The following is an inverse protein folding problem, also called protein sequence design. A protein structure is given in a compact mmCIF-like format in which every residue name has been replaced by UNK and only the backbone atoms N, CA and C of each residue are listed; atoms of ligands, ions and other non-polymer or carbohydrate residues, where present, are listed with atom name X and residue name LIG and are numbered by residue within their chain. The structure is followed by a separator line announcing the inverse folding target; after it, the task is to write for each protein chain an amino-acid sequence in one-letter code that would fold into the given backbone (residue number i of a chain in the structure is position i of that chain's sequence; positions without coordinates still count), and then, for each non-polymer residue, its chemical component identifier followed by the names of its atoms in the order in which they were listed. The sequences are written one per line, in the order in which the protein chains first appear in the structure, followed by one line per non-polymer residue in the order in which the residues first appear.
data_IF_681313931638
#
_entry.id   IF_681313931638
#
_cell.length_a   1.000
_cell.length_b   1.000
_cell.length_c   1.000
_cell.angle_alpha   90.00
_cell.angle_beta   90.00
_cell.angle_gamma   90.00
#
_symmetry.space_group_name_H-M   'P 1'
#
loop_
_entity.id
_entity.type
_entity.pdbx_description
1 polymer ?
#
# COMPACT_ATOMS: atom_id res chain seq x y z
N UNK A 1 35.02 -7.10 3.82
CA UNK A 1 33.91 -6.49 4.26
C UNK A 1 33.48 -5.30 3.43
N UNK A 2 32.75 -5.74 2.58
CA UNK A 2 32.01 -4.54 1.61
C UNK A 2 31.57 -3.65 1.47
N UNK A 3 32.08 -2.46 1.41
CA UNK A 3 31.36 -1.24 1.49
C UNK A 3 30.15 -0.86 0.40
N UNK A 4 28.37 -1.41 1.64
CA UNK A 4 27.82 -1.25 0.92
C UNK A 4 27.60 0.44 0.23
N UNK A 5 26.83 0.20 -0.91
CA UNK A 5 26.99 1.29 -1.61
C UNK A 5 25.36 1.96 -2.12
N UNK A 6 24.24 1.23 -0.94
CA UNK A 6 23.39 1.64 -1.40
C UNK A 6 22.17 3.11 -1.34
N UNK A 7 22.15 4.00 -2.36
CA UNK A 7 21.72 5.18 -1.81
C UNK A 7 20.39 5.31 -1.45
N UNK A 8 20.30 6.34 -0.43
CA UNK A 8 18.56 6.38 0.33
C UNK A 8 17.98 7.26 -0.94
N UNK A 9 17.08 6.58 -1.48
CA UNK A 9 15.86 7.44 -2.70
C UNK A 9 14.97 8.10 -1.36
N UNK A 10 14.87 9.42 -1.89
CA UNK A 10 14.45 10.16 -1.04
C UNK A 10 12.75 10.60 -1.68
N UNK A 11 12.02 10.45 -1.17
CA UNK A 11 10.16 10.69 -1.42
C UNK A 11 10.10 12.29 -1.76
N UNK A 12 10.74 12.91 -1.80
CA UNK A 12 10.95 14.48 -1.93
C UNK A 12 10.11 14.88 -3.28
N UNK A 13 10.94 14.60 -4.19
CA UNK A 13 10.12 15.12 -5.72
C UNK A 13 8.75 14.52 -5.77
N UNK A 14 8.40 13.14 -4.99
CA UNK A 14 6.81 12.74 -5.68
C UNK A 14 6.25 12.78 -4.23
N UNK A 15 5.35 13.84 -4.20
CA UNK A 15 4.14 13.88 -3.64
C UNK A 15 3.26 12.04 -3.44
N UNK A 16 3.03 11.33 -2.39
CA UNK A 16 2.49 10.19 -2.50
C UNK A 16 1.27 10.75 -3.21
N UNK A 17 0.82 10.10 -4.62
CA UNK A 17 -0.09 10.73 -5.44
C UNK A 17 -1.37 10.67 -4.85
N UNK A 18 -1.55 9.62 -3.62
CA UNK A 18 -2.46 9.03 -3.02
C UNK A 18 -2.39 8.82 -1.42
N UNK A 19 -3.19 9.88 -0.50
CA UNK A 19 -2.79 8.80 0.36
C UNK A 19 -3.75 7.45 0.88
N UNK A 20 -2.85 6.11 0.57
CA UNK A 20 -3.41 5.27 1.35
C UNK A 20 -3.30 5.02 2.59
N UNK A 21 -4.63 4.28 2.76
CA UNK A 21 -5.10 3.90 4.54
C UNK A 21 -5.11 2.28 4.83
N UNK A 22 -4.93 1.40 5.67
CA UNK A 22 -4.38 -0.08 5.28
C UNK A 22 -6.18 0.00 6.02
N UNK A 23 -6.78 -0.93 5.67
CA UNK A 23 -8.47 -1.18 6.68
C UNK A 23 -7.77 -3.02 6.67
N UNK A 24 -9.38 -3.37 7.72
CA UNK A 24 -9.31 -5.18 7.90
C UNK A 24 -10.81 -5.06 7.60
N UNK A 25 -11.02 -5.92 7.00
CA UNK A 25 -12.67 -6.35 7.00
C UNK A 25 -12.79 -6.99 7.76
N UNK A 26 -13.86 -7.54 8.22
CA UNK A 26 -15.07 -8.29 9.21
C UNK A 26 -14.25 -10.39 8.77
N UNK A 27 -14.05 -10.21 7.71
CA UNK A 27 -13.50 -11.67 7.53
C UNK A 27 -11.88 -11.57 7.57
N UNK A 28 -11.17 -10.93 8.02
CA UNK A 28 -10.12 -10.51 8.54
C UNK A 28 -9.14 -9.67 7.36
N UNK A 29 -9.78 -9.71 5.88
CA UNK A 29 -8.79 -9.54 4.61
C UNK A 29 -8.14 -8.14 4.91
N UNK A 30 -6.64 -7.66 4.58
CA UNK A 30 -5.85 -6.73 4.81
C UNK A 30 -6.62 -5.92 3.48
N UNK A 31 -6.81 -4.66 3.54
CA UNK A 31 -7.21 -3.79 2.50
C UNK A 31 -6.32 -1.94 2.43
N UNK A 32 -5.74 -2.03 1.30
CA UNK A 32 -5.39 -0.45 0.91
C UNK A 32 -6.16 0.44 0.30
N UNK A 33 -7.18 0.99 0.94
CA UNK A 33 -7.93 2.04 0.34
C UNK A 33 -7.29 3.55 0.10
N UNK A 34 -7.96 4.63 -0.46
CA UNK A 34 -7.72 6.00 -0.25
C UNK A 34 -8.61 6.39 1.15
N UNK A 35 -8.19 7.43 1.22
CA UNK A 35 -8.42 8.47 2.39
C UNK A 35 -10.40 8.52 2.34
N UNK A 36 -10.79 8.22 1.56
CA UNK A 36 -12.41 8.69 1.12
C UNK A 36 -12.89 7.38 0.65
N UNK A 37 -12.91 6.50 1.55
CA UNK A 37 -13.37 4.92 1.21
C UNK A 37 -14.61 5.10 2.67
N UNK A 38 -16.16 4.24 2.38
CA UNK A 38 -16.88 3.70 3.05
C UNK A 38 -16.44 2.18 3.72
N UNK A 39 -15.71 2.20 4.40
CA UNK A 39 -15.44 0.82 5.05
C UNK A 39 -16.33 -0.21 5.43
N UNK A 40 -17.73 0.44 5.47
CA UNK A 40 -18.57 -0.49 5.78
C UNK A 40 -19.84 -0.79 4.11
N UNK A 41 -18.96 -0.30 2.72
CA UNK A 41 -19.31 -0.60 1.99
C UNK A 41 -18.79 -1.52 0.81
N UNK A 42 -18.57 -1.28 -0.09
CA UNK A 42 -18.24 -2.57 -0.99
C UNK A 42 -16.42 -2.18 -1.30
N UNK A 43 -15.61 -2.49 -0.35
CA UNK A 43 -14.20 -2.24 -0.55
C UNK A 43 -13.41 -1.94 -2.05
N UNK A 44 -14.19 -3.66 -2.61
CA UNK A 44 -13.05 -3.85 -4.19
C UNK A 44 -13.96 -2.48 -5.12
N UNK A 45 -15.03 -2.47 -5.56
CA UNK A 45 -15.95 -2.02 -5.94
C UNK A 45 -15.44 -0.19 -5.76
N UNK A 46 -15.02 0.04 -4.64
CA UNK A 46 -14.12 1.51 -4.48
C UNK A 46 -13.10 1.72 -4.65
N UNK A 47 -12.51 0.65 -5.25
CA UNK A 47 -10.67 0.45 -5.84
C UNK A 47 -10.05 0.76 -5.04
N UNK A 48 -10.21 -0.16 -3.80
CA UNK A 48 -9.19 -0.22 -2.97
C UNK A 48 -8.65 -1.74 -3.10
N UNK A 49 -7.08 -1.76 -2.71
CA UNK A 49 -6.59 -3.19 -3.14
C UNK A 49 -6.59 -3.91 -2.24
N UNK A 50 -6.74 -5.53 -2.58
CA UNK A 50 -6.49 -6.51 -1.41
C UNK A 50 -5.27 -6.71 -1.10
N UNK A 51 -5.20 -6.98 -0.14
CA UNK A 51 -3.24 -7.41 0.23
C UNK A 51 -3.22 -8.50 -0.13
N UNK A 52 -3.86 -9.46 -0.55
CA UNK A 52 -3.72 -10.72 -0.82
C UNK A 52 -3.39 -10.69 -2.28
N UNK A 53 -4.64 -10.30 -3.08
CA UNK A 53 -4.01 -10.45 -4.51
C UNK A 53 -2.37 -9.31 -5.12
N UNK A 54 -2.18 -8.51 -4.51
CA UNK A 54 -1.14 -7.42 -4.66
C UNK A 54 0.19 -8.53 -3.82
N UNK A 55 0.82 -8.99 -4.39
CA UNK A 55 2.39 -9.15 -4.44
C UNK A 55 2.68 -7.72 -4.85
N UNK A 56 2.96 -6.82 -3.66
CA UNK A 56 4.59 -5.80 -3.61
C UNK A 56 5.71 -6.46 -4.12
N UNK A 57 6.36 -6.23 -5.52
CA UNK A 57 7.10 -7.05 -5.56
C UNK A 57 8.47 -6.91 -4.94
N UNK A 58 8.46 -7.87 -4.10
CA UNK A 58 9.23 -7.64 -2.40
C UNK A 58 10.57 -6.75 -2.64
N UNK A 59 10.82 -5.32 -2.86
CA UNK A 59 12.08 -4.56 -2.60
C UNK A 59 13.56 -5.69 -2.80
N UNK A 60 13.40 -5.93 -3.54
CA UNK A 60 14.46 -7.22 -3.46
C UNK A 60 15.51 -7.90 -2.56
N UNK A 61 15.23 -9.02 -2.19
CA UNK A 61 16.32 -9.66 -1.15
C UNK A 61 18.02 -9.32 -1.31
#
# INVERSE_FOLDING_TARGET
MDNDKRQEATTDTHKPARPLKFFKDRDGNGWLCDKDIDPNGDLQAQGCWRCDEMAFPAGGR
#
